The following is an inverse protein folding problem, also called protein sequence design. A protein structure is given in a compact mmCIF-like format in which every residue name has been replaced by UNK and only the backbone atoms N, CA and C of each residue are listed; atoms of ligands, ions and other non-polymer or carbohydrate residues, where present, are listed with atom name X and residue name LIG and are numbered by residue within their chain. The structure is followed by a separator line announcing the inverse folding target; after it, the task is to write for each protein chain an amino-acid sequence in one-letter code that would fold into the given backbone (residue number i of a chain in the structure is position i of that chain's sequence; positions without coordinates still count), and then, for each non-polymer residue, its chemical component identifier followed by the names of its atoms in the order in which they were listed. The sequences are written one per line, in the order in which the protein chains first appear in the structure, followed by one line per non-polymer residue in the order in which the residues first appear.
data_IF_163530275843
#
_entry.id   IF_163530275843
#
_cell.length_a   1.000
_cell.length_b   1.000
_cell.length_c   1.000
_cell.angle_alpha   90.00
_cell.angle_beta   90.00
_cell.angle_gamma   90.00
#
_symmetry.space_group_name_H-M   'P 1'
#
loop_
_entity.id
_entity.type
_entity.pdbx_description
1 polymer ?
#
# COMPACT_ATOMS: atom_id res chain seq x y z
N UNK A 1 7.43 1.11 -20.45
CA UNK A 1 6.96 1.19 -19.28
C UNK A 1 5.76 0.91 -18.69
N UNK A 2 5.62 0.12 -17.19
CA UNK A 2 4.44 -0.07 -16.33
C UNK A 2 3.73 0.82 -15.76
N UNK A 3 2.34 1.25 -15.89
CA UNK A 3 2.21 1.87 -15.09
C UNK A 3 1.35 1.19 -13.77
N UNK A 4 2.10 1.27 -12.55
CA UNK A 4 1.57 0.54 -11.09
C UNK A 4 0.88 1.10 -10.62
N UNK A 5 -0.82 0.49 -10.14
CA UNK A 5 -1.55 1.29 -9.41
C UNK A 5 -1.81 0.36 -7.91
N UNK A 6 -1.52 0.56 -6.87
CA UNK A 6 -2.10 0.37 -5.15
C UNK A 6 -3.72 0.65 -4.95
N UNK A 7 -4.38 -0.55 -5.05
CA UNK A 7 -5.86 -0.14 -4.41
C UNK A 7 -6.02 -0.83 -3.14
N UNK A 8 -6.66 -0.02 -2.41
CA UNK A 8 -6.81 -0.48 -0.66
C UNK A 8 -8.36 0.17 -0.37
N UNK A 9 -9.20 -1.65 -0.37
CA UNK A 9 -10.27 -1.54 -0.16
C UNK A 9 -10.44 -1.26 1.33
N UNK A 10 -11.71 -0.48 1.63
CA UNK A 10 -12.55 -0.17 3.06
C UNK A 10 -12.44 -1.89 3.77
N UNK A 11 -12.25 -1.80 4.71
CA UNK A 11 -12.32 -3.24 6.00
C UNK A 11 -12.95 -2.81 6.97
N UNK A 12 -13.27 -1.58 7.32
CA UNK A 12 -13.83 -1.16 9.39
C UNK A 12 -12.86 -1.96 9.95
N UNK A 13 -13.40 -2.41 11.43
CA UNK A 13 -12.07 -2.86 11.86
C UNK A 13 -11.11 -4.34 11.34
N UNK A 14 -11.51 -4.48 10.09
CA UNK A 14 -10.50 -5.56 9.53
C UNK A 14 -9.76 -5.12 8.66
N UNK A 15 -9.57 -3.42 8.18
CA UNK A 15 -8.48 -2.69 7.91
C UNK A 15 -7.27 -3.48 8.75
N UNK A 16 -6.83 -4.06 9.52
CA UNK A 16 -5.57 -4.28 10.48
C UNK A 16 -5.18 -5.62 9.72
N UNK A 17 -5.69 -6.50 9.15
CA UNK A 17 -5.26 -7.30 8.40
C UNK A 17 -4.39 -6.63 7.00
N UNK A 18 -5.45 -5.47 6.35
CA UNK A 18 -4.57 -4.69 4.75
C UNK A 18 -3.64 -4.06 5.55
N UNK A 19 -3.52 -3.25 6.43
CA UNK A 19 -2.40 -2.56 6.69
C UNK A 19 -1.37 -3.91 7.39
N UNK A 20 -1.72 -4.93 7.80
CA UNK A 20 -0.21 -5.72 8.30
C UNK A 20 -0.04 -6.81 6.58
N UNK A 21 -0.61 -6.57 5.52
CA UNK A 21 0.00 -6.79 4.20
C UNK A 21 0.68 -6.16 3.84
N UNK A 22 -0.11 -4.56 3.88
CA UNK A 22 0.80 -3.17 3.63
C UNK A 22 2.22 -3.25 3.57
N UNK A 23 2.52 -3.37 4.69
CA UNK A 23 3.62 -3.59 5.98
C UNK A 23 4.61 -4.65 4.91
N UNK A 24 4.32 -5.75 4.97
CA UNK A 24 4.95 -6.87 4.11
C UNK A 24 4.91 -6.20 2.72
N UNK A 25 4.08 -5.34 1.93
CA UNK A 25 4.50 -5.00 0.69
C UNK A 25 5.75 -4.11 0.35
N UNK A 26 5.62 -3.10 1.68
CA UNK A 26 6.55 -2.08 1.83
C UNK A 26 7.82 -2.88 2.02
N UNK A 27 8.08 -3.49 3.13
CA UNK A 27 9.18 -4.41 3.41
C UNK A 27 10.10 -5.16 2.09
N UNK A 28 8.98 -5.58 1.27
CA UNK A 28 9.60 -6.40 -0.11
C UNK A 28 9.92 -5.50 -0.93
N UNK A 29 9.02 -4.42 -1.38
CA UNK A 29 9.67 -3.30 -2.39
C UNK A 29 10.44 -2.66 -2.06
N UNK A 30 10.71 -2.35 -0.58
CA UNK A 30 12.13 -1.87 0.14
C UNK A 30 13.32 -2.61 -0.31
N UNK A 31 13.34 -4.11 -0.11
CA UNK A 31 14.56 -5.18 -0.01
C UNK A 31 14.69 -5.22 -1.57
N UNK A 32 13.61 -5.59 -2.24
CA UNK A 32 13.90 -5.60 -3.65
C UNK A 32 14.26 -4.73 -4.79
N UNK A 33 14.11 -3.28 -4.42
CA UNK A 33 13.89 -2.44 -5.20
C UNK A 33 14.60 -1.59 -4.42
N UNK A 34 14.56 -1.02 -3.01
CA UNK A 34 15.53 0.30 -2.88
C UNK A 34 14.74 1.43 -2.69
N UNK A 35 13.42 1.18 -2.85
CA UNK A 35 12.36 1.87 -3.14
C UNK A 35 11.25 2.53 -1.95
N UNK A 36 10.53 3.30 -1.51
CA UNK A 36 9.52 3.62 -0.76
C UNK A 36 8.25 3.12 -1.40
N UNK A 37 7.40 3.06 -0.85
CA UNK A 37 6.18 2.46 -1.75
C UNK A 37 5.51 4.11 -2.74
N UNK A 38 5.26 5.05 -2.16
CA UNK A 38 5.08 6.14 -2.91
C UNK A 38 6.63 6.40 -4.17
N UNK A 39 7.56 5.98 -3.95
CA UNK A 39 8.56 5.95 -5.16
C UNK A 39 8.25 4.58 -6.65
N UNK A 40 7.37 3.84 -5.75
CA UNK A 40 7.15 2.45 -6.81
C UNK A 40 5.83 2.39 -7.58
N UNK A 41 4.98 2.76 -6.91
CA UNK A 41 3.79 3.17 -7.36
C UNK A 41 3.14 4.85 -8.21
N UNK A 42 2.68 4.66 -8.75
CA UNK A 42 2.29 6.01 -9.79
C UNK A 42 1.12 5.97 -9.22
N UNK A 43 0.30 5.34 -8.87
CA UNK A 43 -0.62 5.90 -8.40
C UNK A 43 -1.57 5.01 -7.30
N UNK A 44 -1.67 5.29 -5.60
CA UNK A 44 -2.22 4.82 -4.91
C UNK A 44 -3.90 5.44 -4.16
N UNK A 45 -4.27 4.54 -4.46
CA UNK A 45 -5.94 5.13 -4.26
C UNK A 45 -6.86 4.54 -2.67
N UNK A 46 -7.81 5.11 -2.46
CA UNK A 46 -8.26 3.42 -1.02
C UNK A 46 -9.43 4.54 -0.86
N UNK A 47 -10.92 3.75 -0.12
CA UNK A 47 -11.95 3.96 0.14
C UNK A 47 -11.99 3.73 1.63
N UNK A 48 -12.45 4.23 2.21
CA UNK A 48 -12.75 4.31 3.64
C UNK A 48 -11.73 4.25 4.51
N UNK A 49 -11.58 2.93 5.24
CA UNK A 49 -10.04 2.79 6.15
C UNK A 49 -9.38 2.88 5.37
N UNK A 50 -9.32 2.23 4.16
CA UNK A 50 -8.12 2.18 2.96
C UNK A 50 -7.33 3.63 2.75
N UNK A 51 -8.14 4.45 2.98
CA UNK A 51 -7.24 5.69 3.00
C UNK A 51 -6.78 6.36 4.08
N UNK A 52 -7.19 5.49 5.10
CA UNK A 52 -6.21 5.98 6.38
C UNK A 52 -5.05 5.81 6.62
N UNK A 53 -5.01 4.30 5.87
CA UNK A 53 -3.65 2.90 5.97
C UNK A 53 -2.77 3.87 5.17
N UNK A 54 -1.93 4.90 6.13
CA UNK A 54 -0.70 5.54 5.36
C UNK A 54 0.11 4.53 4.99
N UNK A 55 0.68 4.41 3.79
CA UNK A 55 2.14 4.09 3.02
C UNK A 55 3.14 5.31 3.90
N UNK A 56 3.72 4.83 4.97
CA UNK A 56 5.28 5.69 5.02
C UNK A 56 6.40 4.82 4.49
#
# INVERSE_FOLDING_TARGET
MSFKILCLDGGGIRGVLSAKLLQEVETTVKEKKGQELHEYFDLISGTSTGCFIKPI
#
